data_IF_971384942621
#
_entry.id   IF_971384942621
#
_cell.length_a   1.000
_cell.length_b   1.000
_cell.length_c   1.000
_cell.angle_alpha   90.00
_cell.angle_beta   90.00
_cell.angle_gamma   90.00
#
_symmetry.space_group_name_H-M   'P 1'
#
loop_
_entity.id
_entity.type
_entity.pdbx_description
1 polymer ?
#
# COMPACT_ATOMS: atom_id res chain seq x y z
N UNK A 1 -19.50 20.54 23.77
CA UNK A 1 -18.78 19.28 23.04
C UNK A 1 -18.03 19.74 21.97
N UNK A 2 -16.57 19.14 22.04
CA UNK A 2 -15.42 19.59 21.26
C UNK A 2 -15.35 19.06 19.99
N UNK A 3 -16.18 20.38 19.14
CA UNK A 3 -16.23 20.42 17.68
C UNK A 3 -14.69 20.38 17.06
N UNK A 4 -14.32 18.94 17.39
CA UNK A 4 -12.87 18.22 16.81
C UNK A 4 -13.21 17.90 15.30
N UNK A 5 -12.32 18.63 14.74
CA UNK A 5 -12.40 18.38 12.69
C UNK A 5 -12.04 16.45 12.81
N UNK A 6 -12.96 15.98 11.95
CA UNK A 6 -12.62 14.56 11.59
C UNK A 6 -11.09 14.20 11.09
N UNK A 7 -11.10 14.82 10.29
CA UNK A 7 -9.88 14.46 9.89
C UNK A 7 -8.29 14.23 10.67
N UNK A 8 -8.80 15.07 11.98
CA UNK A 8 -7.52 15.07 12.81
C UNK A 8 -7.29 13.75 13.37
N UNK A 9 -8.36 12.85 13.62
CA UNK A 9 -8.63 11.30 14.30
C UNK A 9 -8.15 10.63 13.04
N UNK A 10 -8.47 10.89 11.56
CA UNK A 10 -8.06 10.02 10.54
C UNK A 10 -6.41 9.54 10.24
N UNK A 11 -5.82 10.46 10.69
CA UNK A 11 -4.16 10.35 10.45
C UNK A 11 -3.48 9.66 11.74
N UNK A 12 -3.19 8.69 11.20
CA UNK A 12 -2.34 7.85 11.73
C UNK A 12 -0.94 8.49 12.35
N UNK A 13 -0.90 9.49 13.41
CA UNK A 13 0.40 10.10 13.38
C UNK A 13 2.00 9.27 13.99
N UNK A 14 2.00 8.29 13.91
CA UNK A 14 3.15 7.25 14.39
C UNK A 14 3.60 7.14 13.13
N UNK A 15 5.16 6.88 12.93
CA UNK A 15 6.31 7.00 11.53
C UNK A 15 5.41 5.31 11.06
N UNK A 16 5.46 5.16 10.14
CA UNK A 16 4.82 3.75 9.24
C UNK A 16 6.44 3.09 9.23
N UNK A 17 6.29 1.96 9.72
CA UNK A 17 7.70 1.09 9.77
C UNK A 17 7.56 0.95 8.06
N UNK A 18 9.12 1.37 7.99
CA UNK A 18 9.55 0.54 6.51
C UNK A 18 9.33 -1.14 6.25
N UNK A 19 8.63 -1.17 4.90
CA UNK A 19 8.47 -2.35 4.25
C UNK A 19 9.51 -2.91 3.12
N UNK A 20 9.70 -3.98 2.80
CA UNK A 20 10.33 -4.48 1.96
C UNK A 20 9.66 -5.30 1.40
N UNK A 21 8.80 -5.51 0.13
CA UNK A 21 8.67 -6.10 -0.80
C UNK A 21 9.01 -6.81 -1.50
N UNK A 22 9.35 -8.70 -1.12
CA UNK A 22 9.84 -9.78 -1.88
C UNK A 22 9.15 -10.24 -2.97
N UNK A 23 8.99 -9.81 -4.22
CA UNK A 23 8.13 -10.40 -5.15
C UNK A 23 8.89 -11.29 -6.22
N UNK A 24 8.56 -12.50 -6.66
CA UNK A 24 8.45 -13.16 -7.20
C UNK A 24 7.89 -12.21 -8.96
N UNK A 25 9.45 -12.90 -9.78
CA UNK A 25 9.35 -12.22 -11.28
C UNK A 25 10.01 -13.76 -12.22
N UNK A 26 10.16 -14.87 -11.55
CA UNK A 26 10.17 -16.05 -12.42
C UNK A 26 9.47 -15.98 -13.84
N UNK A 27 9.80 -17.60 -14.74
CA UNK A 27 9.07 -17.50 -15.75
C UNK A 27 7.92 -17.40 -15.83
N UNK A 28 7.26 -17.96 -14.55
CA UNK A 28 5.84 -18.83 -14.30
C UNK A 28 5.09 -17.54 -14.21
N UNK A 29 5.69 -16.42 -13.95
CA UNK A 29 5.13 -14.60 -13.60
C UNK A 29 4.12 -14.29 -14.81
N UNK A 30 4.74 -14.94 -16.28
CA UNK A 30 4.50 -14.23 -17.23
C UNK A 30 3.44 -13.83 -17.20
N UNK A 31 2.63 -12.89 -18.24
CA UNK A 31 1.10 -12.99 -18.66
C UNK A 31 0.12 -12.37 -17.38
N UNK A 32 -0.42 -12.93 -17.38
CA UNK A 32 -1.59 -12.44 -16.05
C UNK A 32 -1.47 -12.03 -14.75
N UNK A 33 -0.29 -13.08 -14.51
CA UNK A 33 0.36 -13.17 -12.76
C UNK A 33 0.78 -11.68 -12.47
N UNK A 34 1.95 -11.36 -13.56
CA UNK A 34 2.77 -10.41 -13.34
C UNK A 34 2.08 -8.91 -13.24
N UNK A 35 0.74 -9.33 -14.47
CA UNK A 35 -0.23 -7.87 -14.28
C UNK A 35 -1.10 -7.95 -13.22
N UNK A 36 -1.45 -9.03 -12.68
CA UNK A 36 -1.96 -8.64 -11.49
C UNK A 36 -1.18 -8.23 -9.84
N UNK A 37 -0.40 -8.79 -9.99
CA UNK A 37 0.52 -8.41 -9.10
C UNK A 37 1.41 -6.93 -9.37
N UNK A 38 1.42 -6.03 -9.96
CA UNK A 38 2.06 -4.86 -10.78
C UNK A 38 0.64 -3.96 -10.16
N UNK A 39 -0.79 -4.27 -10.45
CA UNK A 39 -1.66 -3.36 -10.18
C UNK A 39 -1.62 -3.49 -8.98
N UNK A 40 -1.28 -4.30 -7.97
CA UNK A 40 -1.61 -4.82 -6.46
C UNK A 40 -0.52 -4.10 -5.70
N UNK A 41 0.46 -4.07 -6.30
CA UNK A 41 1.72 -3.04 -5.47
C UNK A 41 1.28 -1.59 -5.84
N UNK A 42 0.76 -0.99 -6.93
CA UNK A 42 -0.21 0.23 -7.64
C UNK A 42 -0.70 0.61 -6.34
N UNK A 43 -1.62 -0.49 -6.12
CA UNK A 43 -2.79 0.15 -5.08
C UNK A 43 -1.97 0.59 -3.56
N UNK A 44 -1.26 -0.90 -3.35
CA UNK A 44 -0.60 -0.58 -2.16
C UNK A 44 0.15 0.97 -1.47
N UNK A 45 0.93 1.34 -3.06
CA UNK A 45 1.64 2.37 -2.80
C UNK A 45 0.74 3.45 -2.63
N UNK A 46 -0.66 3.68 -3.59
CA UNK A 46 -1.51 4.62 -2.69
C UNK A 46 -2.02 4.65 -1.10
N UNK A 47 -1.40 3.55 -0.40
CA UNK A 47 -1.96 3.20 0.94
C UNK A 47 -0.19 3.34 2.15
N UNK A 48 0.39 3.64 1.24
CA UNK A 48 1.43 3.70 1.96
C UNK A 48 1.83 5.26 2.00
N UNK A 49 2.15 5.49 0.87
CA UNK A 49 2.16 7.43 0.72
C UNK A 49 1.00 7.84 1.72
#
# INVERSE_FOLDING_TARGET
MPTGNLADFAINQEPRCPVVLLLDNSGSMSGQPIQQLNQGVAVFKQFVD
#
